data_IF_706069973172
#
_entry.id   IF_706069973172
#
_cell.length_a   1.000
_cell.length_b   1.000
_cell.length_c   1.000
_cell.angle_alpha   90.00
_cell.angle_beta   90.00
_cell.angle_gamma   90.00
#
_symmetry.space_group_name_H-M   'P 1'
#
loop_
_entity.id
_entity.type
_entity.pdbx_description
1 polymer ?
#
# COMPACT_ATOMS: atom_id res chain seq x y z
N UNK A 1 -49.37 -26.02 45.86
CA UNK A 1 -50.69 -26.60 45.64
C UNK A 1 -51.42 -27.06 46.65
N UNK A 2 -52.71 -27.30 46.49
CA UNK A 2 -53.49 -27.39 47.71
C UNK A 2 -54.77 -28.47 46.86
N UNK A 3 -54.50 -29.85 47.83
CA UNK A 3 -54.95 -31.08 47.39
C UNK A 3 -56.24 -31.06 47.75
N UNK A 4 -57.30 -31.35 47.24
CA UNK A 4 -58.90 -31.71 47.82
C UNK A 4 -58.59 -32.69 49.00
N UNK A 5 -59.75 -32.62 49.71
CA UNK A 5 -59.82 -33.30 51.28
C UNK A 5 -59.77 -34.75 51.09
N UNK A 6 -59.89 -35.55 49.74
CA UNK A 6 -59.31 -36.80 49.27
C UNK A 6 -58.39 -37.12 48.51
N UNK A 7 -57.16 -35.82 48.37
CA UNK A 7 -56.09 -35.64 47.66
C UNK A 7 -56.06 -35.98 46.28
N UNK A 8 -57.11 -35.17 45.72
CA UNK A 8 -57.24 -35.25 44.22
C UNK A 8 -56.51 -33.95 43.83
N UNK A 9 -56.18 -34.09 42.96
CA UNK A 9 -55.25 -32.94 42.07
C UNK A 9 -56.55 -32.22 41.01
N UNK A 10 -56.81 -30.80 41.12
CA UNK A 10 -57.48 -29.83 40.98
C UNK A 10 -57.02 -29.59 39.46
N UNK A 11 -58.60 -29.34 38.63
CA UNK A 11 -57.90 -28.65 37.63
C UNK A 11 -57.26 -27.27 37.48
N UNK A 12 -57.60 -26.80 38.58
CA UNK A 12 -57.17 -25.61 38.64
C UNK A 12 -55.20 -25.86 39.03
N UNK A 13 -55.29 -26.73 39.92
CA UNK A 13 -53.50 -27.10 40.23
C UNK A 13 -52.98 -27.04 38.83
N UNK A 14 -53.76 -28.20 38.21
CA UNK A 14 -52.80 -28.20 36.67
C UNK A 14 -52.43 -26.98 36.06
N UNK A 15 -53.56 -26.15 36.27
CA UNK A 15 -53.38 -25.03 35.11
C UNK A 15 -52.04 -24.24 35.69
N UNK A 16 -52.33 -24.14 37.02
CA UNK A 16 -51.30 -23.33 38.09
C UNK A 16 -49.70 -24.49 37.75
N UNK A 17 -49.40 -25.03 37.48
CA UNK A 17 -48.59 -25.93 37.32
C UNK A 17 -47.86 -25.58 35.48
N UNK A 18 -48.94 -25.71 35.13
CA UNK A 18 -48.47 -25.48 33.79
C UNK A 18 -48.37 -24.52 33.33
N UNK A 19 -48.84 -23.17 33.62
CA UNK A 19 -48.48 -21.92 33.55
C UNK A 19 -46.89 -21.82 34.22
N UNK A 20 -46.43 -22.26 35.50
CA UNK A 20 -45.14 -22.33 35.68
C UNK A 20 -44.06 -23.11 35.46
N UNK A 21 -44.18 -23.92 34.71
CA UNK A 21 -43.48 -24.55 33.89
C UNK A 21 -43.40 -23.70 32.26
N UNK A 22 -44.87 -23.25 31.75
CA UNK A 22 -44.01 -22.76 30.34
C UNK A 22 -43.63 -21.15 30.86
N UNK A 23 -43.39 -20.69 32.13
CA UNK A 23 -42.97 -19.74 32.31
C UNK A 23 -41.58 -20.18 32.62
N UNK A 24 -40.95 -21.04 33.03
CA UNK A 24 -39.68 -21.24 33.48
C UNK A 24 -38.99 -21.68 31.58
N UNK A 25 -39.93 -22.22 31.19
CA UNK A 25 -39.23 -23.17 29.71
C UNK A 25 -39.39 -21.71 29.18
N UNK A 26 -39.61 -20.64 28.67
CA UNK A 26 -39.63 -19.76 28.13
C UNK A 26 -38.26 -18.81 28.74
N UNK A 27 -38.29 -18.56 30.12
CA UNK A 27 -36.92 -18.12 30.75
C UNK A 27 -35.91 -18.57 30.19
N UNK A 28 -36.20 -20.20 30.05
CA UNK A 28 -34.80 -21.06 30.05
C UNK A 28 -34.48 -21.00 28.27
N UNK A 29 -35.51 -20.69 27.37
CA UNK A 29 -35.41 -20.32 25.69
C UNK A 29 -34.73 -18.78 25.54
N UNK A 30 -34.84 -17.66 26.66
CA UNK A 30 -34.33 -16.31 26.61
C UNK A 30 -32.72 -17.12 27.28
N UNK A 31 -32.21 -17.46 28.11
CA UNK A 31 -31.08 -17.65 28.75
C UNK A 31 -29.97 -18.76 27.60
N UNK A 32 -30.79 -19.75 26.97
CA UNK A 32 -29.93 -20.27 26.02
C UNK A 32 -29.76 -19.03 24.51
N UNK A 33 -30.73 -18.04 24.46
CA UNK A 33 -30.18 -17.18 23.07
C UNK A 33 -29.24 -16.33 23.52
N UNK A 34 -29.29 -15.59 24.75
CA UNK A 34 -28.06 -15.30 25.29
C UNK A 34 -26.77 -15.47 25.49
N UNK A 35 -26.75 -17.53 25.69
CA UNK A 35 -25.52 -17.78 25.47
C UNK A 35 -25.30 -18.23 24.03
N UNK A 36 -26.40 -18.32 23.22
CA UNK A 36 -25.73 -18.44 21.93
C UNK A 36 -25.06 -17.05 21.03
N UNK A 37 -25.57 -15.98 21.15
CA UNK A 37 -24.77 -14.81 21.01
C UNK A 37 -23.60 -14.57 21.33
N UNK A 38 -23.61 -14.85 22.69
CA UNK A 38 -22.36 -14.75 23.69
C UNK A 38 -21.25 -15.65 23.06
N UNK A 39 -21.56 -16.84 22.88
CA UNK A 39 -20.41 -17.79 21.88
C UNK A 39 -20.41 -17.55 20.73
N UNK A 40 -21.31 -16.44 19.81
CA UNK A 40 -21.18 -16.21 18.54
C UNK A 40 -19.59 -15.16 18.48
N UNK A 41 -20.31 -14.41 19.05
CA UNK A 41 -18.90 -12.97 19.49
C UNK A 41 -17.64 -13.50 20.51
N UNK A 42 -17.89 -14.13 21.00
CA UNK A 42 -16.09 -15.51 21.29
C UNK A 42 -15.67 -15.85 19.99
N UNK A 43 -16.39 -16.43 19.23
CA UNK A 43 -16.08 -17.35 18.13
C UNK A 43 -15.23 -16.08 17.03
N UNK A 44 -15.51 -15.13 16.84
CA UNK A 44 -15.33 -13.99 15.69
C UNK A 44 -14.24 -13.34 16.29
N UNK A 45 -14.34 -12.84 17.82
CA UNK A 45 -12.84 -12.45 18.76
C UNK A 45 -11.76 -13.52 18.63
N UNK A 46 -12.12 -14.99 18.74
CA UNK A 46 -11.10 -15.91 18.78
C UNK A 46 -10.51 -15.97 17.26
N UNK A 47 -11.41 -16.22 16.04
CA UNK A 47 -11.05 -16.13 15.04
C UNK A 47 -9.72 -14.32 14.57
N UNK A 48 -10.32 -13.34 15.54
CA UNK A 48 -8.99 -12.08 15.04
C UNK A 48 -7.85 -12.28 15.62
N UNK A 49 -8.14 -12.93 17.15
CA UNK A 49 -6.64 -12.92 17.71
C UNK A 49 -6.03 -14.70 17.45
N UNK A 50 -6.50 -14.94 16.45
CA UNK A 50 -5.89 -16.21 15.61
C UNK A 50 -4.95 -15.29 14.38
N UNK A 51 -5.59 -14.83 13.67
CA UNK A 51 -4.89 -13.84 12.54
C UNK A 51 -3.71 -12.84 13.28
N UNK A 52 -3.84 -12.25 14.29
CA UNK A 52 -3.06 -11.38 14.92
C UNK A 52 -1.87 -12.06 15.39
N UNK A 53 -1.88 -13.29 16.07
CA UNK A 53 -0.97 -14.21 16.48
C UNK A 53 -0.02 -14.66 15.01
N UNK A 54 -0.78 -15.03 13.93
CA UNK A 54 -0.30 -15.01 12.50
C UNK A 54 0.69 -14.16 12.40
N UNK A 55 -0.17 -13.05 12.22
CA UNK A 55 0.46 -11.80 11.51
C UNK A 55 2.10 -11.27 12.47
N UNK A 56 2.12 -11.68 13.68
CA UNK A 56 2.78 -11.30 14.69
C UNK A 56 4.23 -12.69 14.69
N UNK A 57 3.77 -13.85 14.30
CA UNK A 57 4.90 -14.55 13.85
C UNK A 57 5.40 -14.54 12.85
N UNK A 58 4.61 -14.03 11.79
CA UNK A 58 5.89 -14.09 10.17
C UNK A 58 6.60 -12.83 10.28
N UNK A 59 6.01 -11.68 11.20
CA UNK A 59 6.89 -10.84 11.64
C UNK A 59 8.26 -10.60 12.22
N UNK A 60 7.82 -11.61 13.33
CA UNK A 60 8.87 -11.95 14.05
C UNK A 60 10.02 -12.87 13.85
N UNK A 61 9.55 -13.73 12.73
CA UNK A 61 10.87 -14.37 11.74
C UNK A 61 11.61 -13.40 10.90
N UNK A 62 10.04 -12.45 10.52
CA UNK A 62 11.14 -11.60 9.41
C UNK A 62 12.26 -10.71 10.10
N UNK A 63 11.72 -10.38 11.81
CA UNK A 63 12.73 -9.40 12.28
C UNK A 63 13.95 -10.07 12.72
N UNK A 64 13.94 -11.64 12.76
CA UNK A 64 14.69 -12.63 13.56
C UNK A 64 16.03 -12.86 12.16
N UNK A 65 15.91 -12.86 10.70
CA UNK A 65 16.26 -12.71 9.80
C UNK A 65 17.10 -11.48 9.61
N UNK A 66 16.47 -10.18 9.63
CA UNK A 66 17.07 -9.08 9.65
C UNK A 66 18.26 -8.20 10.02
N UNK A 67 19.10 -7.95 8.77
CA UNK A 67 20.67 -7.81 9.27
C UNK A 67 20.61 -6.92 9.10
N UNK A 68 19.75 -5.30 9.21
CA UNK A 68 20.04 -4.06 8.88
C UNK A 68 20.27 -3.45 7.81
N UNK A 69 20.40 -1.80 7.40
CA UNK A 69 21.05 -1.58 6.31
C UNK A 69 22.07 -0.87 6.51
N UNK A 70 22.78 -1.03 5.36
CA UNK A 70 24.39 -0.86 4.93
C UNK A 70 24.51 0.09 3.72
N UNK A 71 25.25 0.92 4.05
CA UNK A 71 25.96 2.03 2.57
C UNK A 71 26.24 1.32 1.63
N UNK A 72 27.27 0.37 1.95
CA UNK A 72 28.03 -0.52 0.90
C UNK A 72 27.96 -1.93 1.04
N UNK A 73 27.88 -2.36 -0.05
CA UNK A 73 27.37 -3.89 -0.18
C UNK A 73 28.43 -4.80 0.40
N UNK A 74 30.16 -4.12 0.26
CA UNK A 74 31.34 -4.48 0.52
C UNK A 74 30.59 -4.91 2.44
N UNK A 75 30.21 -4.36 3.01
CA UNK A 75 29.54 -4.65 4.23
C UNK A 75 28.60 -5.04 4.72
N UNK A 76 27.75 -5.79 3.49
CA UNK A 76 26.76 -6.91 3.83
C UNK A 76 27.62 -8.23 3.37
N UNK A 77 28.66 -8.38 2.58
CA UNK A 77 29.18 -9.26 2.36
C UNK A 77 29.96 -9.98 3.37
N UNK A 78 30.11 -9.27 4.13
CA UNK A 78 31.40 -9.18 5.14
C UNK A 78 30.29 -9.35 6.42
N UNK A 79 29.51 -9.49 6.89
CA UNK A 79 28.56 -9.45 7.87
C UNK A 79 28.68 -10.54 8.76
N UNK A 80 29.47 -11.03 9.72
CA UNK A 80 29.66 -12.00 10.97
C UNK A 80 28.12 -12.72 11.21
N UNK A 81 28.63 -13.98 11.62
CA UNK A 81 27.20 -14.66 12.10
C UNK A 81 26.37 -14.98 11.28
N UNK A 82 26.37 -14.76 10.16
CA UNK A 82 25.10 -15.01 8.58
C UNK A 82 24.87 -16.37 8.98
N UNK A 83 23.20 -16.83 8.68
CA UNK A 83 22.16 -17.60 8.60
C UNK A 83 21.19 -17.68 7.58
N UNK A 84 21.16 -18.82 6.82
CA UNK A 84 20.32 -19.11 5.89
C UNK A 84 18.94 -18.37 6.14
N UNK A 85 18.61 -17.74 5.13
CA UNK A 85 17.78 -16.14 4.84
C UNK A 85 17.89 -15.39 5.65
N UNK A 86 18.64 -15.00 6.47
CA UNK A 86 18.91 -13.60 6.32
C UNK A 86 19.43 -12.68 5.50
N UNK A 87 18.15 -11.42 6.09
CA UNK A 87 18.52 -10.42 4.64
C UNK A 87 19.02 -8.92 4.75
N UNK A 88 19.69 -8.33 4.21
CA UNK A 88 20.24 -6.87 4.47
C UNK A 88 19.86 -6.22 3.51
N UNK A 89 19.76 -4.50 3.66
CA UNK A 89 19.23 -3.57 2.70
C UNK A 89 20.55 -3.02 2.37
N UNK A 90 20.73 -2.74 0.87
CA UNK A 90 21.91 -1.88 0.54
C UNK A 90 21.36 -0.85 0.13
N UNK A 91 22.17 0.80 0.59
CA UNK A 91 21.39 1.75 -0.13
C UNK A 91 22.79 1.74 -1.90
N UNK A 92 23.96 1.33 -1.68
CA UNK A 92 24.82 1.31 -2.67
C UNK A 92 23.68 0.82 -4.25
N UNK A 93 23.37 -0.48 -3.86
CA UNK A 93 22.41 -1.33 -4.79
C UNK A 93 20.71 -1.13 -5.05
N UNK A 94 20.50 -0.46 -4.10
CA UNK A 94 19.24 0.24 -3.74
C UNK A 94 18.49 -1.21 -3.81
N UNK A 95 19.03 -2.71 -3.02
CA UNK A 95 18.17 -3.61 -3.57
C UNK A 95 18.80 -4.22 -1.98
N UNK A 96 17.71 -5.49 -1.95
CA UNK A 96 18.00 -6.30 -1.13
C UNK A 96 18.93 -7.31 -0.83
N UNK A 97 19.27 -7.67 -0.14
CA UNK A 97 20.90 -8.89 -0.11
C UNK A 97 20.12 -9.97 1.25
N UNK A 98 20.69 -11.05 0.44
CA UNK A 98 19.92 -12.61 1.03
C UNK A 98 21.57 -13.25 1.11
N UNK A 99 21.38 -14.28 2.27
CA UNK A 99 22.41 -15.09 2.44
C UNK A 99 21.89 -16.04 2.35
N UNK A 100 22.58 -17.44 1.60
CA UNK A 100 22.35 -18.56 1.20
C UNK A 100 23.38 -19.65 1.96
N UNK A 101 23.16 -20.79 2.33
CA UNK A 101 24.07 -21.53 3.32
C UNK A 101 24.54 -22.38 1.54
N UNK A 102 23.79 -22.60 0.84
CA UNK A 102 24.30 -23.17 -0.66
C UNK A 102 24.34 -22.50 -1.60
N UNK A 103 24.64 -20.88 -1.58
CA UNK A 103 24.55 -20.15 -2.85
C UNK A 103 25.62 -20.97 -3.78
N UNK A 104 25.06 -21.11 -4.98
CA UNK A 104 25.95 -21.43 -6.32
C UNK A 104 27.17 -20.73 -6.78
N UNK A 105 28.40 -20.45 -6.26
CA UNK A 105 28.66 -19.39 -7.43
C UNK A 105 30.06 -20.26 -7.79
N UNK A 106 30.55 -19.82 -9.01
CA UNK A 106 31.88 -20.20 -9.79
C UNK A 106 32.01 -21.61 -9.71
N UNK A 107 30.78 -22.55 -9.64
CA UNK A 107 30.72 -23.70 -9.67
C UNK A 107 30.75 -24.49 -8.60
N UNK A 108 30.64 -24.40 -7.69
CA UNK A 108 31.02 -24.75 -5.96
C UNK A 108 29.89 -23.99 -5.58
N UNK A 109 29.89 -24.90 -4.70
CA UNK A 109 28.55 -24.51 -3.34
C UNK A 109 29.58 -23.70 -2.03
N UNK A 110 28.94 -22.54 -1.71
CA UNK A 110 29.64 -21.92 -0.91
C UNK A 110 28.48 -20.74 -0.55
N UNK A 111 28.56 -20.65 1.16
CA UNK A 111 27.89 -19.90 1.77
C UNK A 111 28.07 -18.28 1.59
N UNK A 112 27.37 -17.35 1.36
CA UNK A 112 27.31 -16.22 0.68
C UNK A 112 26.08 -15.37 0.80
N UNK A 113 26.59 -14.15 0.63
CA UNK A 113 25.38 -13.11 0.55
C UNK A 113 25.47 -12.81 -0.93
N UNK A 114 24.24 -12.92 -1.97
CA UNK A 114 23.49 -12.16 -3.13
C UNK A 114 23.07 -11.50 -3.03
N UNK A 115 23.15 -10.63 -4.19
CA UNK A 115 22.14 -9.85 -4.76
C UNK A 115 20.66 -10.25 -4.89
N UNK A 116 20.05 -10.11 -4.01
CA UNK A 116 18.01 -10.53 -5.07
C UNK A 116 17.99 -10.25 -5.81
N UNK A 117 18.12 -8.48 -6.41
CA UNK A 117 17.44 -7.94 -7.56
C UNK A 117 16.01 -7.35 -6.68
N UNK A 118 15.60 -7.51 -5.90
CA UNK A 118 14.37 -7.13 -4.73
C UNK A 118 15.02 -5.66 -4.39
N UNK A 119 13.49 -4.60 -4.91
CA UNK A 119 13.89 -3.39 -4.31
C UNK A 119 14.13 -3.14 -3.25
N UNK A 120 15.17 -2.37 -2.46
CA UNK A 120 14.42 -2.27 -0.84
C UNK A 120 13.00 -1.41 -1.14
N UNK A 121 11.96 -1.92 0.24
CA UNK A 121 10.80 -1.16 0.18
C UNK A 121 10.41 -0.17 0.46
N UNK A 122 11.75 0.51 1.13
CA UNK A 122 11.78 2.23 1.58
C UNK A 122 12.36 2.70 0.74
N UNK A 123 12.90 2.39 -0.14
CA UNK A 123 13.58 3.07 -1.55
C UNK A 123 12.27 3.90 -2.35
N UNK A 124 12.08 4.77 -1.82
CA UNK A 124 10.97 5.35 -2.67
C UNK A 124 11.90 6.02 -4.30
N UNK A 125 11.23 5.55 -5.21
CA UNK A 125 12.09 5.74 -6.58
C UNK A 125 11.47 7.05 -6.94
N UNK A 126 12.97 7.76 -6.79
CA UNK A 126 13.65 8.94 -6.70
C UNK A 126 12.96 9.57 -8.03
N UNK A 127 12.04 10.74 -7.65
CA UNK A 127 11.25 11.82 -8.71
C UNK A 127 11.98 11.87 -9.90
N UNK A 128 11.35 12.12 -11.08
CA UNK A 128 12.11 12.14 -12.48
C UNK A 128 12.59 13.64 -12.00
N UNK A 129 14.04 14.08 -12.49
CA UNK A 129 14.60 15.34 -12.79
C UNK A 129 14.50 15.65 -13.95
N UNK A 130 13.78 15.35 -14.73
CA UNK A 130 13.81 15.20 -16.42
C UNK A 130 12.64 16.89 -16.42
N UNK A 131 13.34 17.72 -17.60
CA UNK A 131 13.26 19.07 -17.59
C UNK A 131 11.51 18.72 -18.91
N UNK A 132 10.57 19.29 -18.56
CA UNK A 132 9.12 18.94 -19.39
C UNK A 132 9.80 19.18 -20.95
N UNK A 133 9.44 19.00 -22.10
CA UNK A 133 9.43 19.34 -22.98
C UNK A 133 8.75 20.33 -23.39
N UNK A 134 9.67 21.28 -24.35
CA UNK A 134 9.18 22.48 -24.93
C UNK A 134 7.38 22.50 -25.78
N UNK A 135 6.69 22.94 -25.76
CA UNK A 135 5.68 22.92 -26.60
C UNK A 135 6.24 22.93 -28.56
N UNK A 136 5.65 22.07 -28.70
CA UNK A 136 6.23 21.65 -30.38
C UNK A 136 4.95 22.67 -31.24
N UNK A 137 4.01 23.36 -30.57
CA UNK A 137 3.24 24.13 -31.38
C UNK A 137 2.01 23.25 -32.06
N UNK A 138 2.01 22.02 -31.31
CA UNK A 138 0.91 20.82 -32.09
C UNK A 138 0.20 20.33 -31.15
N UNK A 139 0.68 20.75 -29.61
CA UNK A 139 -0.18 20.49 -28.35
C UNK A 139 0.00 18.46 -27.94
N UNK A 140 1.39 18.52 -28.26
CA UNK A 140 1.23 17.07 -28.23
C UNK A 140 1.90 16.74 -26.55
N UNK A 141 1.26 15.88 -25.69
CA UNK A 141 1.31 15.85 -24.70
C UNK A 141 2.61 14.76 -24.70
N UNK A 142 3.94 15.26 -23.71
CA UNK A 142 4.65 13.65 -23.21
C UNK A 142 4.44 13.24 -22.97
N UNK A 143 4.61 11.97 -23.16
CA UNK A 143 4.20 10.75 -22.35
C UNK A 143 5.80 10.34 -21.64
N UNK A 144 5.43 10.35 -20.11
CA UNK A 144 6.62 9.19 -18.72
C UNK A 144 6.23 8.17 -17.89
N UNK A 145 6.63 7.32 -17.55
CA UNK A 145 6.19 6.39 -16.58
C UNK A 145 6.86 6.80 -15.46
N UNK A 146 7.49 7.41 -15.06
CA UNK A 146 8.49 8.33 -14.08
C UNK A 146 7.75 9.28 -13.21
N UNK A 147 7.62 9.03 -11.83
CA UNK A 147 7.04 9.78 -10.63
C UNK A 147 7.45 11.34 -11.62
N UNK A 148 6.57 12.16 -11.18
CA UNK A 148 7.05 14.18 -11.81
C UNK A 148 6.97 14.52 -10.30
N UNK A 149 7.88 15.60 -10.29
CA UNK A 149 8.07 16.71 -9.33
C UNK A 149 6.94 17.63 -9.17
N UNK A 150 6.35 18.26 -8.07
CA UNK A 150 5.46 19.11 -8.37
C UNK A 150 6.12 20.43 -8.62
N UNK A 151 7.84 20.50 -8.69
CA UNK A 151 8.16 21.83 -9.38
C UNK A 151 8.66 21.74 -10.78
N UNK A 152 8.39 21.06 -11.42
CA UNK A 152 7.98 21.13 -12.86
C UNK A 152 7.83 21.84 -13.46
N UNK A 153 8.74 22.60 -14.94
CA UNK A 153 8.08 24.01 -15.39
C UNK A 153 8.16 23.25 -17.01
N UNK A 154 7.13 23.82 -17.32
CA UNK A 154 7.47 24.07 -19.24
C UNK A 154 8.18 25.04 -19.42
N UNK A 155 9.13 24.86 -20.29
CA UNK A 155 9.97 26.03 -21.11
C UNK A 155 8.56 26.51 -21.69
N UNK A 156 8.65 27.99 -22.05
CA UNK A 156 7.78 28.71 -22.74
C UNK A 156 8.33 28.84 -23.96
N UNK A 157 7.65 28.60 -25.09
CA UNK A 157 7.71 28.54 -26.21
C UNK A 157 6.87 30.17 -27.22
N UNK A 158 7.96 31.28 -26.54
CA UNK A 158 7.07 32.42 -27.35
C UNK A 158 8.41 32.89 -28.05
N UNK A 159 8.28 33.94 -28.92
CA UNK A 159 8.94 34.52 -29.68
C UNK A 159 9.38 35.78 -28.94
N UNK A 160 10.87 36.40 -28.59
CA UNK A 160 11.26 37.16 -28.05
C UNK A 160 11.89 38.28 -29.47
N UNK A 161 11.98 37.77 -30.72
CA UNK A 161 11.54 38.28 -31.78
C UNK A 161 10.62 39.68 -32.75
N UNK A 162 10.79 40.33 -32.62
CA UNK A 162 10.32 41.55 -33.19
C UNK A 162 9.59 41.59 -34.44
N UNK A 163 8.40 41.36 -35.03
CA UNK A 163 7.86 41.40 -36.23
C UNK A 163 8.44 42.14 -37.45
N UNK A 164 9.02 41.66 -38.30
CA UNK A 164 9.00 42.38 -39.57
C UNK A 164 8.30 43.78 -39.28
N UNK A 165 7.95 44.93 -40.15
CA UNK A 165 7.97 45.97 -40.47
C UNK A 165 6.61 45.67 -41.50
N UNK A 166 5.79 45.89 -41.48
CA UNK A 166 4.27 45.65 -42.42
C UNK A 166 4.72 46.44 -43.66
N UNK A 167 4.30 45.87 -44.81
CA UNK A 167 4.65 46.34 -46.28
C UNK A 167 3.14 46.49 -46.89
N UNK A 168 3.40 47.64 -47.89
CA UNK A 168 1.99 47.34 -48.62
C UNK A 168 1.21 46.22 -49.53
N UNK A 169 2.12 44.67 -49.38
CA UNK A 169 2.13 43.77 -50.03
C UNK A 169 1.87 42.39 -48.57
N UNK A 170 0.82 42.69 -47.62
CA UNK A 170 0.64 41.23 -46.49
C UNK A 170 2.04 39.80 -47.20
N UNK A 171 3.25 39.45 -46.13
CA UNK A 171 3.25 38.14 -46.55
C UNK A 171 3.03 37.25 -45.07
N UNK A 172 2.89 35.97 -45.33
CA UNK A 172 2.37 35.54 -44.54
C UNK A 172 3.82 34.90 -43.88
N UNK A 173 4.15 34.77 -42.49
CA UNK A 173 5.10 34.39 -41.76
C UNK A 173 4.94 32.98 -41.17
N UNK A 174 5.71 32.23 -41.50
CA UNK A 174 6.27 30.58 -40.71
C UNK A 174 6.25 31.29 -39.35
N UNK A 175 5.71 30.88 -38.14
CA UNK A 175 6.82 30.73 -36.93
C UNK A 175 6.68 29.30 -36.64
N UNK A 176 7.67 29.18 -35.66
CA UNK A 176 7.81 27.95 -35.02
C UNK A 176 7.03 28.23 -33.43
N UNK A 177 7.15 29.18 -33.03
CA UNK A 177 6.75 29.98 -31.75
C UNK A 177 5.75 30.87 -31.79
N UNK A 178 5.03 30.84 -30.43
CA UNK A 178 3.77 31.65 -29.55
C UNK A 178 3.99 33.12 -30.19
N UNK A 179 2.92 34.17 -29.99
CA UNK A 179 3.53 35.33 -30.30
C UNK A 179 2.83 35.76 -28.60
N UNK A 180 3.44 36.54 -28.00
CA UNK A 180 3.00 37.41 -27.21
C UNK A 180 1.45 38.15 -27.04
N UNK A 181 1.31 38.39 -25.77
CA UNK A 181 0.38 39.50 -25.80
C UNK A 181 0.69 40.75 -25.71
N UNK A 182 1.86 41.07 -25.62
CA UNK A 182 2.83 42.18 -25.63
C UNK A 182 2.93 42.29 -27.04
N UNK A 183 2.43 42.02 -27.86
CA UNK A 183 3.02 41.98 -29.25
C UNK A 183 2.71 43.24 -30.14
N UNK A 184 3.92 44.06 -30.82
CA UNK A 184 3.40 45.22 -31.61
C UNK A 184 3.63 44.75 -32.97
N UNK A 185 3.25 45.45 -33.82
CA UNK A 185 3.69 45.59 -35.32
C UNK A 185 4.07 46.87 -35.45
N UNK A 186 5.85 47.13 -35.60
CA UNK A 186 6.12 48.28 -36.20
C UNK A 186 5.38 49.15 -37.57
N UNK A 187 4.71 50.19 -37.28
CA UNK A 187 4.16 50.67 -38.48
C UNK A 187 5.43 51.57 -39.04
N UNK A 188 4.75 51.47 -40.90
CA UNK A 188 5.82 52.42 -41.42
C UNK A 188 6.24 53.34 -41.17
N UNK A 189 6.38 54.56 -40.84
CA UNK A 189 6.82 55.86 -40.84
C UNK A 189 7.71 56.46 -41.61
#
# INVERSE_FOLDING_TARGET
>A
MKLETNGVITLKNINLLNNDFLAKITTLEQEVNVLQQTLGTATQDIGGLQQQINVINDELNRQTHFRGYYLQNTDIQNLPNSANGDFAFSTESGTVWMYDQNWYSQGERQPGWYNSGDIVPDQVTPASDAIPLVDSGTGVAGTSNEYSRGDHKHPLQVSDVLPSKDTSVGTVGQASSYARSDHQHPIQT
#
